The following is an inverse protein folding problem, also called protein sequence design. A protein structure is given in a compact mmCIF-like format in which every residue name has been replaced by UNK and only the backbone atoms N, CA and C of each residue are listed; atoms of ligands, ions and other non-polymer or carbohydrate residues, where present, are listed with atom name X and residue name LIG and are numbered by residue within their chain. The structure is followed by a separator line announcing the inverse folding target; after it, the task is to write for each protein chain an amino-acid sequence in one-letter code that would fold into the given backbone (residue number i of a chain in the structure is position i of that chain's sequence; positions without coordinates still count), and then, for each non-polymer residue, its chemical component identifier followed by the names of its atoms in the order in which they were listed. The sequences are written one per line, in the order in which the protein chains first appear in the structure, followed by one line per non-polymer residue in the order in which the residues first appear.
data_IF_380244234873
#
_entry.id   IF_380244234873
#
_cell.length_a   1.000
_cell.length_b   1.000
_cell.length_c   1.000
_cell.angle_alpha   90.00
_cell.angle_beta   90.00
_cell.angle_gamma   90.00
#
_symmetry.space_group_name_H-M   'P 1'
#
loop_
_entity.id
_entity.type
_entity.pdbx_description
1 polymer ?
#
# COMPACT_ATOMS: atom_id res chain seq x y z
N UNK A 1 -27.07 -22.93 12.62
CA UNK A 1 -25.50 -22.34 12.80
C UNK A 1 -24.93 -22.42 11.58
N UNK A 2 -24.84 -23.18 10.54
CA UNK A 2 -24.44 -22.86 9.37
C UNK A 2 -24.30 -22.00 8.03
N UNK A 3 -26.09 -21.95 8.22
CA UNK A 3 -26.51 -20.38 7.73
C UNK A 3 -26.11 -19.19 8.34
N UNK A 4 -26.19 -18.79 9.64
CA UNK A 4 -25.98 -17.68 10.32
C UNK A 4 -24.20 -17.33 9.86
N UNK A 5 -23.12 -18.65 10.04
CA UNK A 5 -22.21 -18.00 9.93
C UNK A 5 -21.62 -18.03 8.12
N UNK A 6 -22.49 -18.64 6.95
CA UNK A 6 -22.65 -18.10 5.44
C UNK A 6 -23.06 -16.80 5.55
N UNK A 7 -23.72 -16.33 6.31
CA UNK A 7 -24.70 -14.93 5.71
C UNK A 7 -23.38 -13.80 6.46
N UNK A 8 -22.60 -13.84 7.81
CA UNK A 8 -21.73 -13.17 8.08
C UNK A 8 -20.87 -13.12 7.33
N UNK A 9 -20.36 -14.47 6.94
CA UNK A 9 -19.38 -14.51 5.87
C UNK A 9 -19.93 -13.30 4.68
N UNK A 10 -20.88 -13.66 4.23
CA UNK A 10 -21.19 -12.75 3.14
C UNK A 10 -21.58 -11.43 3.25
N UNK A 11 -21.68 -11.06 4.49
CA UNK A 11 -21.69 -9.64 5.14
C UNK A 11 -20.30 -8.94 5.19
N UNK A 12 -19.40 -9.81 5.36
CA UNK A 12 -17.74 -9.60 5.89
C UNK A 12 -17.50 -9.01 4.04
N UNK A 13 -17.64 -10.05 3.29
CA UNK A 13 -17.22 -9.68 1.93
C UNK A 13 -17.52 -8.79 1.25
N UNK A 14 -19.02 -8.56 1.93
CA UNK A 14 -19.45 -7.30 1.02
C UNK A 14 -19.33 -5.85 1.27
N UNK A 15 -18.63 -5.94 2.82
CA UNK A 15 -18.41 -4.90 3.93
C UNK A 15 -16.84 -4.48 3.46
N UNK A 16 -16.12 -5.45 3.00
CA UNK A 16 -14.33 -5.53 2.53
C UNK A 16 -14.50 -4.56 1.03
N UNK A 17 -15.39 -5.58 0.29
CA UNK A 17 -15.30 -4.82 -1.21
C UNK A 17 -15.77 -3.18 -1.02
N UNK A 18 -16.90 -2.98 0.06
CA UNK A 18 -17.36 -1.55 0.04
C UNK A 18 -16.00 -0.88 0.21
N UNK A 19 -15.41 -1.09 1.38
CA UNK A 19 -14.42 -0.47 1.65
C UNK A 19 -12.86 -0.07 0.78
N UNK A 20 -12.75 -1.32 0.53
CA UNK A 20 -12.29 -1.53 -1.06
C UNK A 20 -12.39 -0.57 -2.42
N UNK A 21 -13.58 -0.28 -2.51
CA UNK A 21 -14.05 0.87 -3.39
C UNK A 21 -13.92 2.37 -2.28
N UNK A 22 -14.30 2.51 -1.72
CA UNK A 22 -14.24 3.30 -0.82
C UNK A 22 -12.25 4.29 -0.58
N UNK A 23 -11.20 3.55 -0.79
CA UNK A 23 -10.18 3.53 -0.39
C UNK A 23 -9.46 4.46 -1.79
N UNK A 24 -10.20 2.93 -2.90
CA UNK A 24 -10.18 3.44 -4.16
C UNK A 24 -10.67 4.73 -5.09
N UNK A 25 -11.84 5.10 -4.15
CA UNK A 25 -12.55 6.38 -4.32
C UNK A 25 -11.70 7.56 -3.87
N UNK A 26 -11.55 7.42 -2.58
CA UNK A 26 -11.03 8.85 -1.72
C UNK A 26 -9.17 8.60 -2.94
N UNK A 27 -8.53 7.75 -3.08
CA UNK A 27 -7.53 8.13 -3.89
C UNK A 27 -7.58 8.95 -5.34
N UNK A 28 -8.51 8.38 -6.00
CA UNK A 28 -9.13 8.91 -7.21
C UNK A 28 -9.32 10.39 -7.20
N UNK A 29 -10.42 10.73 -5.93
CA UNK A 29 -10.53 12.04 -5.51
C UNK A 29 -9.12 12.74 -5.09
N UNK A 30 -8.28 12.46 -4.63
CA UNK A 30 -6.80 13.02 -4.34
C UNK A 30 -6.32 12.93 -5.53
N UNK A 31 -6.41 12.25 -6.50
CA UNK A 31 -5.54 12.62 -8.00
C UNK A 31 -6.60 13.49 -8.38
N UNK A 32 -7.71 13.54 -8.49
CA UNK A 32 -8.07 14.70 -8.97
C UNK A 32 -8.01 16.20 -8.63
N UNK A 33 -8.08 15.69 -7.48
CA UNK A 33 -7.68 17.14 -6.37
C UNK A 33 -6.26 17.44 -7.19
N UNK A 34 -5.28 17.02 -7.12
CA UNK A 34 -3.90 17.24 -7.41
C UNK A 34 -4.15 17.55 -8.80
N UNK A 35 -4.80 17.04 -9.46
CA UNK A 35 -4.57 17.81 -11.02
C UNK A 35 -5.61 19.00 -11.20
N UNK A 36 -6.51 19.46 -10.54
CA UNK A 36 -7.36 20.44 -10.45
C UNK A 36 -6.54 21.55 -9.63
N UNK A 37 -5.28 21.61 -8.66
CA UNK A 37 -4.67 22.08 -8.55
C UNK A 37 -3.50 22.57 -9.24
N UNK A 38 -2.61 21.59 -9.76
CA UNK A 38 -1.94 21.64 -11.11
C UNK A 38 -2.40 22.94 -12.21
N UNK A 39 -3.44 22.24 -12.46
CA UNK A 39 -4.76 23.34 -13.63
C UNK A 39 -4.76 24.81 -13.07
N UNK A 40 -5.45 24.78 -11.58
CA UNK A 40 -5.01 26.25 -10.76
C UNK A 40 -4.16 26.92 -11.06
N UNK A 41 -2.83 26.39 -10.48
CA UNK A 41 -1.11 26.45 -11.03
C UNK A 41 -1.37 27.37 -12.33
N UNK A 42 -1.44 26.57 -13.73
CA UNK A 42 -1.40 26.78 -14.78
C UNK A 42 -1.98 27.98 -15.23
N UNK A 43 -3.21 28.17 -14.55
CA UNK A 43 -4.01 29.21 -14.84
C UNK A 43 -3.37 30.47 -14.34
N UNK A 44 -3.12 30.40 -12.94
CA UNK A 44 -2.11 31.76 -12.34
C UNK A 44 -1.00 31.99 -13.77
N UNK A 45 -0.42 30.87 -13.94
CA UNK A 45 0.68 31.67 -14.51
C UNK A 45 0.25 32.23 -15.83
N UNK A 46 -0.68 31.65 -16.10
CA UNK A 46 -1.86 32.11 -17.43
C UNK A 46 -1.89 33.46 -17.56
N UNK A 47 -2.33 34.15 -16.12
CA UNK A 47 -2.88 35.29 -15.68
C UNK A 47 -1.79 36.06 -15.50
N UNK A 48 -0.56 35.68 -15.09
CA UNK A 48 0.71 36.56 -14.63
C UNK A 48 1.13 36.67 -16.22
N UNK A 49 1.39 35.91 -16.86
CA UNK A 49 1.85 36.25 -18.45
C UNK A 49 0.75 36.85 -19.06
N UNK A 50 -0.46 36.90 -19.18
CA UNK A 50 -1.34 37.91 -19.34
C UNK A 50 -1.36 39.87 -19.16
N UNK A 51 -1.07 39.31 -18.00
CA UNK A 51 -0.95 40.44 -17.06
C UNK A 51 0.13 41.42 -17.75
N UNK A 52 1.51 40.65 -18.16
CA UNK A 52 2.74 41.14 -18.37
C UNK A 52 2.54 41.38 -20.34
N UNK A 53 1.85 41.08 -20.80
CA UNK A 53 1.15 41.48 -22.33
C UNK A 53 0.80 42.41 -22.29
N UNK A 54 0.13 42.93 -21.32
CA UNK A 54 -1.13 44.03 -20.70
C UNK A 54 -0.31 45.20 -20.57
N UNK A 55 0.64 45.25 -19.76
CA UNK A 55 1.83 46.27 -19.38
C UNK A 55 2.44 46.22 -20.65
N UNK A 56 2.87 45.68 -21.27
CA UNK A 56 3.29 45.75 -22.78
C UNK A 56 3.32 46.41 -23.73
N UNK A 57 1.60 46.07 -24.08
CA UNK A 57 0.30 46.91 -24.70
C UNK A 57 0.38 48.14 -24.09
N UNK A 58 0.38 48.80 -22.95
CA UNK A 58 -0.33 49.65 -22.46
C UNK A 58 1.11 50.58 -22.83
N UNK A 59 2.36 50.35 -22.67
CA UNK A 59 3.79 50.83 -22.98
C UNK A 59 3.55 51.05 -24.38
N UNK A 60 3.35 50.23 -25.51
CA UNK A 60 3.40 50.22 -26.59
C UNK A 60 2.26 51.77 -27.33
N UNK A 61 1.40 51.86 -26.26
CA UNK A 61 -0.12 52.25 -26.09
C UNK A 61 0.39 53.96 -26.66
N UNK A 62 1.13 54.14 -25.92
CA UNK A 62 1.90 56.00 -26.12
C UNK A 62 2.42 56.66 -27.59
N UNK A 63 2.78 55.50 -28.14
CA UNK A 63 3.46 55.71 -29.40
C UNK A 63 3.09 55.19 -30.91
N UNK A 64 1.97 55.09 -30.53
CA UNK A 64 1.40 54.69 -32.03
C UNK A 64 -0.05 54.84 -32.60
N UNK A 65 -0.33 56.68 -32.56
CA UNK A 65 -1.83 57.23 -32.80
C UNK A 65 -2.66 55.96 -33.93
N UNK A 66 -2.10 55.60 -34.84
CA UNK A 66 -3.02 54.63 -36.05
C UNK A 66 -3.29 53.30 -35.21
N UNK A 67 -2.85 52.71 -34.28
CA UNK A 67 -3.13 51.41 -33.65
C UNK A 67 -3.94 51.80 -32.46
N UNK A 68 -4.34 52.64 -31.90
CA UNK A 68 -5.32 53.02 -30.40
C UNK A 68 -6.14 52.27 -30.79
N UNK A 69 -7.24 52.10 -31.67
CA UNK A 69 -8.58 51.39 -32.10
C UNK A 69 -8.59 50.00 -31.73
N UNK A 70 -7.45 49.45 -32.65
CA UNK A 70 -6.84 48.13 -32.24
C UNK A 70 -6.66 47.67 -30.92
N UNK A 71 -5.56 48.61 -30.24
CA UNK A 71 -5.47 48.44 -28.73
C UNK A 71 -6.42 48.31 -28.23
N UNK A 72 -7.34 49.12 -28.56
CA UNK A 72 -8.55 48.78 -27.54
C UNK A 72 -9.20 47.72 -27.51
N UNK A 73 -9.66 47.67 -28.25
CA UNK A 73 -10.35 46.54 -28.62
C UNK A 73 -9.70 45.22 -28.23
N UNK A 74 -8.19 45.07 -28.48
CA UNK A 74 -7.43 43.98 -27.78
C UNK A 74 -7.63 43.99 -25.89
N UNK A 75 -7.27 45.24 -25.62
CA UNK A 75 -7.57 46.14 -24.32
C UNK A 75 -8.99 45.01 -23.65
N UNK A 76 -9.98 45.68 -24.18
CA UNK A 76 -11.67 45.04 -24.12
C UNK A 76 -11.34 43.24 -24.13
N UNK A 77 -10.90 43.06 -25.18
CA UNK A 77 -11.03 41.09 -24.76
C UNK A 77 -10.20 40.40 -23.91
N UNK A 78 -8.97 41.69 -23.64
CA UNK A 78 -8.21 41.18 -22.63
C UNK A 78 -8.36 40.82 -21.04
N UNK A 79 -9.50 42.08 -21.25
CA UNK A 79 -9.86 42.29 -19.46
C UNK A 79 -11.13 41.10 -19.56
N UNK A 80 -11.83 40.95 -20.45
CA UNK A 80 -12.82 39.86 -20.28
C UNK A 80 -12.61 38.62 -20.42
N UNK A 81 -11.07 38.31 -20.75
CA UNK A 81 -10.74 37.37 -20.59
C UNK A 81 -9.54 36.63 -19.32
N UNK A 82 -9.23 38.04 -18.68
CA UNK A 82 -9.07 38.23 -17.49
C UNK A 82 -10.45 38.13 -16.34
N UNK A 83 -11.49 38.29 -16.67
CA UNK A 83 -12.47 38.73 -15.43
C UNK A 83 -13.12 36.87 -15.67
N UNK A 84 -13.06 36.55 -17.05
CA UNK A 84 -13.40 34.93 -17.30
C UNK A 84 -12.54 33.56 -16.45
N UNK A 85 -11.36 34.22 -16.46
CA UNK A 85 -10.38 33.42 -15.92
C UNK A 85 -9.96 33.84 -14.37
N UNK A 86 -10.81 34.79 -13.69
CA UNK A 86 -10.53 34.98 -12.25
C UNK A 86 -11.93 34.33 -11.98
N UNK A 87 -12.92 34.45 -12.50
CA UNK A 87 -14.58 34.05 -12.05
C UNK A 87 -13.76 31.68 -12.31
N UNK A 88 -13.19 31.59 -13.05
CA UNK A 88 -12.56 30.31 -13.27
C UNK A 88 -11.85 29.89 -12.10
N UNK A 89 -10.79 30.40 -11.65
CA UNK A 89 -10.04 30.34 -11.06
C UNK A 89 -10.64 30.70 -9.40
N UNK A 90 -12.04 31.45 -9.27
CA UNK A 90 -12.95 31.54 -7.56
C UNK A 90 -13.69 29.97 -8.13
N UNK A 91 -14.41 29.35 -9.20
CA UNK A 91 -14.88 28.46 -9.12
C UNK A 91 -14.21 27.15 -8.74
N UNK A 92 -13.02 26.82 -9.19
CA UNK A 92 -11.95 25.55 -9.00
C UNK A 92 -11.40 25.77 -7.56
N UNK A 93 -11.11 26.87 -7.01
CA UNK A 93 -10.48 27.51 -5.25
C UNK A 93 -11.78 26.86 -4.80
N UNK A 94 -13.29 27.03 -5.01
CA UNK A 94 -14.40 26.31 -3.85
C UNK A 94 -14.59 24.82 -4.47
N UNK A 95 -13.83 24.62 -6.02
CA UNK A 95 -13.99 23.04 -6.06
C UNK A 95 -12.98 22.44 -5.10
N UNK A 96 -11.75 21.80 -5.24
CA UNK A 96 -10.30 22.18 -4.41
C UNK A 96 -10.91 22.13 -2.96
N UNK A 97 -11.65 23.10 -2.33
CA UNK A 97 -12.14 23.23 -0.64
C UNK A 97 -13.37 22.46 -0.69
N UNK A 98 -14.21 22.02 -1.30
CA UNK A 98 -15.37 20.86 -1.06
C UNK A 98 -14.86 19.69 -1.45
N UNK A 99 -13.78 19.31 -2.11
CA UNK A 99 -13.41 17.98 -2.61
C UNK A 99 -12.13 17.50 -1.07
N UNK A 100 -11.62 18.78 -0.13
CA UNK A 100 -10.86 18.18 1.05
C UNK A 100 -11.67 18.30 1.87
N UNK A 101 -12.49 18.90 1.71
CA UNK A 101 -13.84 18.32 3.14
C UNK A 101 -13.91 17.24 2.89
N UNK A 102 -14.78 16.43 1.39
CA UNK A 102 -15.03 15.71 1.20
C UNK A 102 -14.03 14.45 1.85
N UNK A 103 -13.04 14.75 1.43
CA UNK A 103 -11.75 13.71 1.45
C UNK A 103 -11.53 13.24 2.84
N UNK A 104 -11.53 14.52 3.81
CA UNK A 104 -11.80 14.56 5.37
C UNK A 104 -12.85 13.48 5.65
N UNK A 105 -13.95 13.54 5.16
CA UNK A 105 -15.15 13.10 5.87
C UNK A 105 -15.01 11.75 5.18
N UNK A 106 -14.61 11.19 4.12
CA UNK A 106 -13.99 9.90 3.70
C UNK A 106 -13.21 9.41 4.59
N UNK A 107 -12.24 10.48 4.88
CA UNK A 107 -11.11 9.57 5.66
C UNK A 107 -12.02 9.27 7.48
N UNK A 108 -12.53 10.09 8.28
CA UNK A 108 -13.40 9.90 9.14
C UNK A 108 -14.14 8.66 8.56
N UNK A 109 -14.71 8.27 7.98
CA UNK A 109 -16.11 7.51 7.92
C UNK A 109 -15.06 5.96 7.01
N UNK A 110 -14.04 6.02 6.99
CA UNK A 110 -13.02 4.82 6.34
C UNK A 110 -12.62 4.23 7.86
N UNK A 111 -12.13 5.25 8.77
CA UNK A 111 -11.30 4.75 9.90
C UNK A 111 -12.65 4.46 10.85
N UNK A 112 -13.70 4.77 11.17
CA UNK A 112 -15.10 4.48 12.06
C UNK A 112 -15.49 3.23 11.70
N UNK A 113 -15.27 2.71 9.95
CA UNK A 113 -15.63 1.43 9.72
C UNK A 113 -14.51 0.93 9.68
N UNK A 114 -13.32 0.74 9.61
CA UNK A 114 -12.25 0.04 10.08
C UNK A 114 -12.36 -0.38 11.92
N UNK A 115 -13.02 0.48 12.98
CA UNK A 115 -12.87 -0.03 13.83
C UNK A 115 -14.16 -1.07 14.16
N UNK A 116 -15.26 -1.32 12.97
CA UNK A 116 -16.10 -2.20 13.34
C UNK A 116 -15.68 -3.04 12.78
N UNK A 117 -15.33 -2.95 11.38
CA UNK A 117 -14.64 -4.09 10.39
C UNK A 117 -13.90 -5.32 11.14
N UNK A 118 -12.47 -4.64 11.96
CA UNK A 118 -11.68 -5.28 12.35
C UNK A 118 -12.21 -6.47 13.59
N UNK A 119 -13.01 -6.03 14.70
CA UNK A 119 -13.75 -7.32 15.09
C UNK A 119 -14.41 -7.96 14.60
N UNK A 120 -15.54 -7.66 13.34
CA UNK A 120 -15.91 -8.45 12.66
C UNK A 120 -15.12 -9.30 12.04
N UNK A 121 -13.74 -9.09 11.46
CA UNK A 121 -13.17 -9.74 10.90
C UNK A 121 -12.18 -10.84 11.52
N UNK A 122 -12.21 -10.61 12.93
CA UNK A 122 -11.09 -11.16 13.76
C UNK A 122 -12.40 -12.36 14.21
N UNK A 123 -13.61 -11.89 14.20
CA UNK A 123 -14.95 -13.30 14.38
C UNK A 123 -14.80 -13.71 13.54
N UNK A 124 -14.74 -13.60 12.30
CA UNK A 124 -14.70 -14.41 10.97
C UNK A 124 -13.64 -15.72 11.00
N UNK A 125 -12.56 -14.52 11.09
CA UNK A 125 -11.69 -15.77 11.26
C UNK A 125 -11.13 -16.79 12.22
N UNK A 126 -11.77 -16.47 13.24
CA UNK A 126 -11.80 -17.60 14.13
C UNK A 126 -12.54 -18.71 14.45
N UNK A 127 -13.98 -18.33 13.42
CA UNK A 127 -15.01 -18.98 12.93
C UNK A 127 -14.46 -19.62 11.69
N UNK A 128 -13.25 -19.18 10.76
CA UNK A 128 -13.06 -20.17 10.00
C UNK A 128 -12.19 -21.05 10.16
N UNK A 129 -11.33 -20.61 10.82
CA UNK A 129 -10.19 -21.37 11.44
C UNK A 129 -10.93 -22.66 12.10
N UNK A 130 -12.41 -23.01 12.98
CA UNK A 130 -12.82 -23.89 13.74
C UNK A 130 -13.31 -25.09 12.04
N UNK A 131 -13.60 -24.01 10.70
CA UNK A 131 -14.23 -24.90 9.81
C UNK A 131 -13.34 -25.82 8.49
N UNK A 132 -11.81 -25.48 8.83
CA UNK A 132 -11.19 -25.86 8.42
C UNK A 132 -10.81 -25.69 6.26
N UNK A 133 -11.77 -24.88 6.40
CA UNK A 133 -12.06 -24.49 4.60
C UNK A 133 -10.40 -23.63 4.18
N UNK A 134 -9.58 -23.80 3.58
CA UNK A 134 -8.74 -22.90 3.57
C UNK A 134 -8.83 -22.05 2.10
N UNK A 135 -10.18 -22.42 1.18
CA UNK A 135 -10.49 -21.41 0.35
C UNK A 135 -10.81 -20.09 0.38
N UNK A 136 -11.85 -20.25 2.19
CA UNK A 136 -12.46 -19.09 2.42
C UNK A 136 -11.81 -18.46 3.50
N UNK A 137 -10.93 -19.18 3.93
CA UNK A 137 -9.18 -18.02 4.38
C UNK A 137 -8.89 -17.26 3.78
N UNK A 138 -8.24 -18.04 2.26
CA UNK A 138 -7.40 -17.30 1.82
C UNK A 138 -8.05 -16.09 1.12
N UNK A 139 -9.36 -16.18 0.71
CA UNK A 139 -10.39 -14.95 0.39
C UNK A 139 -10.46 -13.89 1.49
N UNK A 140 -10.96 -14.54 3.22
CA UNK A 140 -10.58 -13.48 4.09
C UNK A 140 -9.31 -12.61 4.34
N UNK A 141 -7.98 -13.66 3.86
CA UNK A 141 -7.11 -13.27 3.98
C UNK A 141 -6.07 -11.90 3.41
N UNK A 142 -6.92 -12.17 1.74
CA UNK A 142 -6.79 -11.00 1.18
C UNK A 142 -7.69 -9.67 0.95
N UNK A 143 -8.58 -9.71 1.72
CA UNK A 143 -9.61 -8.64 2.30
C UNK A 143 -8.67 -7.71 3.59
N UNK A 144 -8.04 -8.57 4.61
CA UNK A 144 -7.52 -7.58 5.38
C UNK A 144 -6.16 -7.56 5.25
N UNK A 145 -5.84 -7.63 3.62
CA UNK A 145 -4.27 -7.01 3.34
C UNK A 145 -4.67 -5.89 2.78
N UNK A 146 -5.71 -5.60 2.68
CA UNK A 146 -6.47 -4.03 2.07
C UNK A 146 -6.17 -3.11 3.03
N UNK A 147 -6.42 -3.27 4.48
CA UNK A 147 -6.12 -2.77 5.43
C UNK A 147 -4.48 -2.33 6.39
N UNK A 148 -3.90 -3.13 5.75
CA UNK A 148 -2.43 -3.04 5.98
C UNK A 148 -1.55 -2.22 5.00
N UNK A 149 -2.42 -1.90 3.74
CA UNK A 149 -1.79 -1.15 2.29
C UNK A 149 -1.09 0.15 2.93
N UNK A 150 -1.75 1.13 3.54
CA UNK A 150 -1.79 2.44 4.26
C UNK A 150 0.15 1.98 5.12
N UNK A 151 0.56 2.90 4.43
CA UNK A 151 1.99 3.67 5.34
C UNK A 151 1.95 3.89 6.43
N UNK A 152 1.13 5.03 6.47
CA UNK A 152 0.71 5.83 7.62
C UNK A 152 -0.09 5.60 8.98
N UNK A 153 -0.36 3.92 9.18
CA UNK A 153 -0.87 3.39 9.69
C UNK A 153 -0.35 2.94 11.15
N UNK A 154 -1.21 3.20 12.55
CA UNK A 154 -0.43 3.63 14.29
C UNK A 154 0.55 2.05 14.36
N UNK A 155 1.11 2.31 15.13
CA UNK A 155 2.02 0.83 15.56
C UNK A 155 0.57 -0.16 15.62
N UNK A 156 1.40 -1.86 15.36
CA UNK A 156 0.46 -2.42 16.43
C UNK A 156 0.87 -2.96 17.99
N UNK A 157 -0.55 -3.10 18.65
CA UNK A 157 -0.18 -3.69 20.00
C UNK A 157 0.68 -4.98 19.60
N UNK A 158 1.49 -5.31 20.26
CA UNK A 158 2.57 -6.91 20.89
C UNK A 158 1.80 -7.18 21.73
N UNK A 159 1.00 -7.75 21.91
CA UNK A 159 -0.01 -8.54 23.14
C UNK A 159 0.25 -10.13 23.32
N UNK A 160 1.08 -10.53 22.24
CA UNK A 160 1.11 -12.07 22.37
C UNK A 160 2.50 -12.10 22.81
N UNK A 161 2.47 -13.08 23.48
CA UNK A 161 4.16 -13.75 24.10
C UNK A 161 4.04 -15.30 23.63
N UNK A 162 4.74 -15.57 22.20
CA UNK A 162 4.91 -16.67 21.57
C UNK A 162 6.27 -16.98 21.05
N UNK A 163 6.72 -18.29 21.08
CA UNK A 163 8.12 -18.91 20.43
C UNK A 163 8.15 -17.88 19.24
N UNK A 164 9.92 -17.21 18.61
CA UNK A 164 10.35 -16.94 17.57
C UNK A 164 9.60 -18.28 16.57
N UNK A 165 9.89 -19.70 16.69
CA UNK A 165 9.74 -20.69 15.99
C UNK A 165 7.89 -20.52 15.78
N UNK A 166 7.19 -20.55 16.52
CA UNK A 166 5.72 -20.45 16.04
C UNK A 166 5.23 -19.27 14.86
N UNK A 167 5.98 -18.69 14.83
CA UNK A 167 5.73 -17.25 13.63
C UNK A 167 6.11 -18.37 12.38
N UNK A 168 7.64 -19.27 12.29
CA UNK A 168 7.60 -19.67 11.34
C UNK A 168 6.52 -21.25 10.99
N UNK A 169 6.38 -21.91 11.95
CA UNK A 169 5.68 -22.98 12.14
C UNK A 169 4.36 -22.43 10.93
N UNK A 170 3.74 -21.21 12.08
CA UNK A 170 2.24 -21.06 11.45
C UNK A 170 2.35 -20.60 10.38
N UNK A 171 3.33 -19.83 9.88
CA UNK A 171 3.04 -19.00 8.37
C UNK A 171 3.99 -20.09 7.16
N UNK A 172 4.36 -21.44 7.46
CA UNK A 172 5.28 -22.47 6.10
C UNK A 172 3.38 -23.34 6.37
N UNK A 173 2.34 -23.13 6.98
CA UNK A 173 1.58 -24.28 7.51
C UNK A 173 0.53 -23.30 6.76
N UNK A 174 0.43 -21.90 6.76
CA UNK A 174 -0.72 -21.41 5.90
C UNK A 174 -0.18 -21.08 4.18
N UNK A 175 0.94 -20.94 4.11
CA UNK A 175 1.61 -20.83 2.52
C UNK A 175 1.68 -22.19 1.52
N UNK A 176 1.88 -23.26 2.85
CA UNK A 176 1.55 -25.29 1.90
C UNK A 176 2.94 -25.11 1.41
N UNK A 177 4.19 -24.23 1.26
CA UNK A 177 5.41 -24.36 0.66
C UNK A 177 6.01 -25.51 0.93
N UNK A 178 5.57 -26.41 2.30
CA UNK A 178 6.26 -27.54 2.85
C UNK A 178 5.61 -29.05 2.02
N UNK A 179 4.09 -28.53 1.18
CA UNK A 179 3.90 -29.56 0.21
C UNK A 179 3.77 -28.90 -1.45
N UNK A 180 4.91 -27.89 -1.65
CA UNK A 180 5.38 -27.75 -3.08
C UNK A 180 5.84 -28.83 -3.81
N UNK A 181 5.69 -29.68 -4.76
CA UNK A 181 6.26 -30.80 -5.71
C UNK A 181 7.33 -30.56 -6.06
N UNK A 182 7.49 -28.98 -6.79
CA UNK A 182 8.69 -28.79 -7.64
C UNK A 182 9.88 -28.37 -7.02
N UNK A 183 9.33 -27.68 -6.17
CA UNK A 183 10.80 -26.58 -4.83
C UNK A 183 10.94 -27.77 -3.64
N UNK A 184 12.32 -27.57 -3.73
CA UNK A 184 12.60 -28.29 -2.40
C UNK A 184 12.90 -27.03 -1.26
N UNK A 185 11.96 -27.17 -0.30
CA UNK A 185 12.02 -26.62 0.76
C UNK A 185 12.57 -27.10 2.00
N UNK A 186 13.32 -26.05 2.67
CA UNK A 186 14.09 -26.51 3.96
C UNK A 186 13.81 -25.11 4.89
N UNK A 187 13.61 -26.05 6.33
CA UNK A 187 13.64 -24.87 7.48
C UNK A 187 14.40 -24.97 8.17
N UNK A 188 15.68 -23.82 8.44
CA UNK A 188 16.62 -23.56 9.44
C UNK A 188 16.70 -23.08 10.73
N UNK A 189 16.03 -23.53 12.02
CA UNK A 189 15.95 -22.75 13.04
C UNK A 189 17.32 -22.66 13.79
N UNK A 190 18.10 -21.59 14.10
CA UNK A 190 19.08 -21.56 15.13
C UNK A 190 18.71 -22.05 16.52
N UNK A 191 19.83 -22.49 17.49
CA UNK A 191 19.62 -23.61 18.46
C UNK A 191 18.71 -22.34 19.66
N UNK A 192 19.09 -21.10 19.41
CA UNK A 192 18.89 -19.72 20.15
C UNK A 192 17.58 -19.35 19.73
N UNK A 193 16.95 -19.12 18.62
CA UNK A 193 15.89 -18.86 17.97
C UNK A 193 15.11 -20.36 18.65
N UNK A 194 15.28 -21.09 18.43
CA UNK A 194 14.42 -22.44 18.99
C UNK A 194 13.71 -22.48 20.97
N UNK A 195 14.57 -21.44 21.71
CA UNK A 195 14.07 -21.33 23.08
C UNK A 195 13.69 -19.42 22.79
N UNK A 196 13.75 -18.81 22.47
CA UNK A 196 13.47 -17.28 22.11
C UNK A 196 12.20 -16.88 22.23
N UNK A 197 11.57 -16.23 23.12
CA UNK A 197 10.04 -15.82 23.09
C UNK A 197 10.41 -14.68 22.02
N UNK A 198 9.17 -13.79 21.48
CA UNK A 198 9.18 -12.92 21.01
C UNK A 198 7.72 -11.96 21.58
N UNK A 199 7.83 -10.95 21.95
CA UNK A 199 6.85 -10.31 21.99
C UNK A 199 5.97 -9.35 20.90
N UNK A 200 4.27 -9.79 20.55
CA UNK A 200 4.44 -9.68 19.12
C UNK A 200 3.04 -9.68 18.81
N UNK A 201 2.31 -9.10 17.91
CA UNK A 201 1.19 -10.18 17.25
C UNK A 201 1.30 -11.17 16.40
N UNK A 202 1.11 -12.28 16.91
CA UNK A 202 1.15 -13.65 15.67
C UNK A 202 0.63 -13.79 15.18
N UNK A 203 -0.70 -12.92 14.70
CA UNK A 203 -1.31 -12.83 13.52
C UNK A 203 -0.99 -12.10 12.42
N UNK A 204 -0.56 -11.15 12.61
CA UNK A 204 -0.19 -9.96 11.71
C UNK A 204 1.64 -10.70 11.55
N UNK A 205 2.02 -10.86 12.38
CA UNK A 205 3.66 -11.47 12.28
C UNK A 205 3.98 -12.73 11.09
N UNK A 206 2.92 -13.61 11.46
CA UNK A 206 3.00 -14.55 10.92
C UNK A 206 2.33 -14.45 9.19
N UNK A 207 1.23 -13.47 9.06
CA UNK A 207 0.51 -13.06 7.71
C UNK A 207 2.27 -12.33 7.25
N UNK A 208 2.87 -11.21 7.39
CA UNK A 208 3.99 -11.08 6.92
C UNK A 208 5.19 -11.48 6.68
N UNK A 209 5.42 -12.72 7.13
CA UNK A 209 5.79 -13.95 6.86
C UNK A 209 5.62 -14.79 5.94
N UNK A 210 4.28 -15.08 6.03
CA UNK A 210 3.88 -15.70 5.01
C UNK A 210 3.59 -15.42 3.44
N UNK A 211 3.33 -14.07 3.40
CA UNK A 211 3.53 -12.97 1.68
C UNK A 211 5.32 -13.43 1.48
N UNK A 212 6.10 -13.57 2.21
CA UNK A 212 7.51 -13.58 1.93
C UNK A 212 7.36 -15.45 1.31
N UNK A 213 6.55 -16.14 2.06
CA UNK A 213 6.72 -17.82 1.56
C UNK A 213 5.89 -17.82 0.28
N UNK A 214 4.92 -16.92 -0.04
CA UNK A 214 3.81 -17.16 -0.99
C UNK A 214 4.43 -16.63 -2.59
N UNK A 215 5.55 -15.30 -1.93
CA UNK A 215 6.28 -14.84 -3.12
C UNK A 215 7.53 -15.83 -3.44
N UNK A 216 8.43 -16.40 -2.47
CA UNK A 216 9.47 -17.22 -3.35
C UNK A 216 7.87 -18.58 -3.79
N UNK A 217 7.53 -18.95 -3.31
CA UNK A 217 6.67 -20.07 -3.99
C UNK A 217 5.55 -20.19 -5.29
N UNK A 218 5.71 -18.41 -5.70
CA UNK A 218 5.32 -17.93 -6.95
C UNK A 218 6.30 -18.20 -8.13
N UNK A 219 7.34 -17.27 -7.74
CA UNK A 219 8.16 -16.72 -8.17
C UNK A 219 9.39 -18.02 -8.65
N UNK A 220 9.53 -19.16 -7.91
CA UNK A 220 10.80 -20.12 -7.96
C UNK A 220 9.48 -21.25 -8.89
N UNK A 221 9.69 -21.19 -10.39
CA UNK A 221 9.11 -22.65 -10.81
C UNK A 221 9.93 -23.65 -10.41
N UNK A 222 11.23 -24.21 -10.56
CA UNK A 222 11.55 -25.24 -9.81
C UNK A 222 12.85 -24.49 -9.11
N UNK A 223 13.36 -25.30 -8.48
CA UNK A 223 14.55 -24.94 -7.36
C UNK A 223 14.15 -25.41 -5.99
N UNK A 224 14.83 -24.35 -5.02
CA UNK A 224 14.79 -24.25 -3.93
C UNK A 224 14.27 -23.23 -2.77
N UNK A 225 13.97 -23.07 -1.38
CA UNK A 225 13.32 -21.77 -0.78
C UNK A 225 13.70 -22.37 0.40
N UNK A 226 14.95 -21.73 0.87
CA UNK A 226 15.13 -21.67 2.47
C UNK A 226 14.07 -20.66 3.84
N UNK A 227 14.08 -21.08 4.54
CA UNK A 227 13.82 -20.54 5.51
C UNK A 227 14.58 -20.58 6.77
N UNK A 228 15.60 -19.42 7.34
CA UNK A 228 16.23 -19.25 8.15
C UNK A 228 15.59 -18.64 9.32
N UNK A 229 15.64 -19.11 10.40
CA UNK A 229 15.26 -18.51 11.97
C UNK A 229 16.81 -17.95 12.77
N UNK A 230 16.66 -17.01 13.10
CA UNK A 230 17.67 -16.59 13.79
C UNK A 230 17.36 -15.58 14.96
N UNK A 231 18.03 -15.11 15.95
CA UNK A 231 18.05 -14.47 16.80
C UNK A 231 19.60 -13.06 16.76
N UNK A 232 19.16 -12.30 17.16
CA UNK A 232 20.72 -11.14 17.49
C UNK A 232 20.17 -10.55 18.69
N UNK A 233 20.72 -11.28 19.82
CA UNK A 233 20.56 -10.84 20.97
C UNK A 233 21.28 -9.50 20.93
N UNK A 234 22.39 -8.88 20.49
CA UNK A 234 22.71 -7.59 20.54
C UNK A 234 21.39 -7.03 20.11
N UNK A 235 20.79 -6.29 19.18
CA UNK A 235 19.72 -5.94 18.82
C UNK A 235 18.40 -6.10 19.07
N UNK A 236 18.53 -7.78 19.96
CA UNK A 236 17.35 -7.59 20.64
C UNK A 236 16.39 -7.97 19.58
N UNK A 237 16.30 -8.79 18.73
CA UNK A 237 15.56 -8.84 17.09
C UNK A 237 15.34 -10.60 16.69
N UNK A 238 14.35 -10.74 16.60
CA UNK A 238 14.22 -11.94 16.01
C UNK A 238 14.37 -12.15 13.99
N UNK A 239 15.07 -13.30 13.31
CA UNK A 239 15.41 -12.83 11.96
C UNK A 239 14.98 -13.52 11.46
N UNK A 240 13.88 -13.58 10.51
CA UNK A 240 13.53 -14.67 9.35
C UNK A 240 13.86 -13.95 8.13
N UNK A 241 14.65 -14.90 7.66
CA UNK A 241 15.45 -14.96 6.31
C UNK A 241 14.74 -15.89 5.04
N UNK A 242 13.89 -15.59 4.09
CA UNK A 242 13.32 -16.51 3.20
C UNK A 242 14.51 -16.54 1.94
N UNK A 243 15.36 -17.27 1.59
CA UNK A 243 16.01 -17.04 0.42
C UNK A 243 15.14 -18.40 -0.73
N UNK A 244 14.88 -17.12 -2.01
CA UNK A 244 14.64 -18.48 -3.27
C UNK A 244 15.72 -18.23 -4.33
N UNK A 245 15.55 -19.37 -5.04
CA UNK A 245 15.95 -19.61 -6.42
C UNK A 245 15.66 -19.23 -7.84
N UNK A 246 14.69 -18.23 -7.31
CA UNK A 246 13.50 -17.85 -8.13
C UNK A 246 13.88 -17.16 -9.60
N UNK A 247 13.33 -16.05 -10.51
CA UNK A 247 13.60 -15.32 -11.19
C UNK A 247 14.58 -13.78 -10.73
N UNK A 248 14.58 -13.87 -9.50
CA UNK A 248 15.38 -12.59 -8.74
C UNK A 248 14.87 -11.49 -8.97
N UNK A 249 15.40 -10.32 -8.53
CA UNK A 249 15.35 -8.64 -8.49
C UNK A 249 15.99 -7.72 -9.01
N UNK A 250 16.12 -7.00 -9.69
CA UNK A 250 17.23 -6.27 -10.50
C UNK A 250 17.35 -5.42 -9.45
N UNK A 251 18.40 -4.86 -8.81
CA UNK A 251 18.90 -3.46 -7.81
C UNK A 251 18.09 -2.42 -8.18
N UNK A 252 17.82 -2.09 -9.41
CA UNK A 252 17.32 -1.17 -9.57
C UNK A 252 15.53 -1.32 -9.27
N UNK A 253 15.12 -1.54 -8.60
CA UNK A 253 13.35 -2.30 -8.47
C UNK A 253 13.38 -2.98 -7.40
N UNK A 254 14.86 -2.97 -6.49
CA UNK A 254 14.70 -3.66 -4.62
C UNK A 254 14.07 -2.37 -3.98
N UNK A 255 13.92 -1.43 -3.80
CA UNK A 255 13.30 -0.87 -3.15
C UNK A 255 11.78 -0.74 -3.59
N UNK A 256 11.62 -0.70 -5.14
CA UNK A 256 10.11 -0.39 -5.85
C UNK A 256 9.61 -1.30 -5.41
N UNK A 257 9.80 -2.93 -4.84
CA UNK A 257 9.11 -4.05 -5.26
C UNK A 257 8.06 -3.84 -3.60
N UNK A 258 8.61 -2.74 -3.10
CA UNK A 258 7.26 -2.58 -1.70
C UNK A 258 6.44 -1.70 -2.08
N UNK A 259 6.52 -1.31 -3.33
CA UNK A 259 5.04 -0.29 -3.71
C UNK A 259 4.07 -0.98 -4.00
N UNK A 260 2.65 -0.33 -3.47
CA UNK A 260 1.66 -0.94 -3.76
C UNK A 260 1.07 -1.23 -5.36
N UNK A 261 0.70 -1.75 -5.61
CA UNK A 261 0.04 -2.66 -6.87
C UNK A 261 1.42 -2.72 -8.37
N UNK A 262 2.21 -2.30 -7.32
CA UNK A 262 3.73 -2.75 -8.56
C UNK A 262 3.64 -3.98 -8.50
N UNK A 263 3.74 -4.63 -10.16
CA UNK A 263 4.13 -5.86 -10.14
C UNK A 263 5.25 -5.59 -11.68
N UNK A 264 6.41 -6.36 -11.25
CA UNK A 264 7.84 -6.05 -11.93
C UNK A 264 7.39 -7.16 -13.75
N UNK A 265 6.59 -7.91 -12.98
CA UNK A 265 6.08 -8.70 -14.05
C UNK A 265 4.79 -9.16 -14.23
N UNK A 266 4.23 -9.05 -15.51
CA UNK A 266 2.86 -8.86 -15.46
C UNK A 266 1.79 -10.41 -15.69
N UNK A 267 2.82 -11.27 -16.51
CA UNK A 267 2.23 -13.05 -16.15
C UNK A 267 1.95 -13.76 -15.14
N UNK A 268 2.62 -13.47 -13.50
CA UNK A 268 2.28 -13.96 -12.32
C UNK A 268 1.01 -13.23 -12.29
N UNK A 269 0.19 -14.03 -11.20
CA UNK A 269 -1.37 -13.77 -10.49
C UNK A 269 -0.92 -13.22 -9.42
N UNK A 270 -1.69 -12.36 -9.04
CA UNK A 270 -1.73 -11.27 -7.49
C UNK A 270 -2.12 -9.71 -7.87
N UNK A 271 -2.08 -9.05 -6.90
CA UNK A 271 -2.59 -7.63 -6.66
C UNK A 271 -1.51 -7.08 -6.29
N UNK A 272 0.16 -7.43 -6.58
CA UNK A 272 1.11 -6.48 -5.79
C UNK A 272 0.99 -6.04 -5.11
N UNK A 273 0.58 -6.52 -3.56
CA UNK A 273 0.26 -5.83 -2.70
C UNK A 273 1.35 -6.68 -1.46
N UNK A 274 1.82 -7.90 -1.82
CA UNK A 274 2.01 -8.70 -0.24
C UNK A 274 3.22 -8.39 -0.28
N UNK A 275 4.39 -7.68 -0.92
CA UNK A 275 5.68 -7.31 0.14
C UNK A 275 5.48 -5.74 0.65
N UNK A 276 4.40 -4.97 0.40
CA UNK A 276 4.20 -3.63 0.78
C UNK A 276 3.32 -4.35 1.94
N UNK A 277 2.13 -4.55 2.05
CA UNK A 277 1.42 -5.05 3.30
C UNK A 277 2.65 -6.40 3.96
N UNK A 278 3.51 -7.08 3.97
CA UNK A 278 4.56 -7.37 4.78
C UNK A 278 5.61 -6.44 5.48
N UNK A 279 6.12 -5.19 4.81
CA UNK A 279 7.08 -4.54 5.00
C UNK A 279 6.07 -3.59 6.06
N UNK A 280 4.88 -2.87 5.63
CA UNK A 280 4.38 -1.68 6.45
C UNK A 280 3.80 -3.02 7.78
N UNK A 281 3.43 -4.02 7.98
CA UNK A 281 2.91 -5.13 9.18
C UNK A 281 5.04 -5.03 9.94
N UNK A 282 6.10 -5.47 9.33
CA UNK A 282 6.94 -5.56 10.41
C UNK A 282 7.23 -4.05 10.65
N UNK A 283 7.08 -3.08 10.21
CA UNK A 283 7.35 -1.80 10.45
C UNK A 283 6.28 -1.34 11.76
N UNK A 284 5.07 -1.57 11.78
CA UNK A 284 4.34 -1.44 12.49
C UNK A 284 4.23 -2.31 14.01
N UNK A 285 5.14 -3.26 13.78
CA UNK A 285 5.32 -4.35 14.66
C UNK A 285 6.48 -3.67 15.50
N UNK A 286 7.24 -2.88 14.87
CA UNK A 286 8.77 -1.97 15.57
C UNK A 286 10.18 -2.82 14.90
N UNK A 287 9.77 -3.50 13.59
CA UNK A 287 11.06 -4.47 12.99
C UNK A 287 10.73 -3.34 11.25
N UNK A 288 11.46 -4.37 10.94
CA UNK A 288 11.58 -4.17 8.77
C UNK A 288 11.75 -5.61 8.25
N UNK A 289 11.37 -5.10 7.08
CA UNK A 289 11.12 -6.14 6.18
C UNK A 289 12.31 -5.28 4.58
N UNK A 290 13.32 -5.89 4.68
CA UNK A 290 14.25 -5.54 3.82
C UNK A 290 14.48 -6.83 2.33
N UNK A 291 15.15 -6.70 1.32
CA UNK A 291 15.78 -7.14 -0.07
C UNK A 291 17.04 -7.05 0.40
N UNK A 292 17.86 -8.45 0.55
CA UNK A 292 19.24 -8.65 0.77
C UNK A 292 19.96 -7.95 -0.62
N UNK A 293 20.70 -6.46 -1.03
CA UNK A 293 20.74 -6.48 -2.06
C UNK A 293 22.38 -7.05 -2.59
N UNK A 294 22.93 -7.73 -1.60
CA UNK A 294 24.38 -8.30 -1.86
C UNK A 294 24.22 -9.65 -1.92
N UNK A 295 22.81 -9.95 -2.25
CA UNK A 295 22.79 -11.31 -1.87
C UNK A 295 23.61 -12.05 -3.61
N UNK A 296 24.35 -12.77 -3.72
CA UNK A 296 24.89 -13.01 -4.89
C UNK A 296 24.43 -14.54 -5.50
N UNK A 297 23.53 -14.80 -5.12
CA UNK A 297 22.87 -16.09 -5.35
C UNK A 297 21.65 -16.03 -6.31
N UNK A 298 21.15 -17.00 -6.84
CA UNK A 298 20.20 -17.02 -8.09
C UNK A 298 18.63 -16.87 -7.05
N UNK A 299 17.92 -15.93 -7.34
CA UNK A 299 16.57 -15.78 -7.02
C UNK A 299 16.69 -14.55 -5.77
N UNK A 300 16.41 -14.53 -4.74
CA UNK A 300 15.85 -13.50 -3.54
C UNK A 300 16.32 -13.45 -2.42
N UNK A 301 16.37 -12.53 -1.23
CA UNK A 301 16.89 -12.93 -0.28
C UNK A 301 16.01 -11.76 0.54
N UNK A 302 14.99 -12.34 0.89
CA UNK A 302 14.01 -11.36 1.77
C UNK A 302 14.37 -11.22 3.76
N UNK A 303 14.12 -10.47 4.30
CA UNK A 303 14.88 -10.19 5.61
C UNK A 303 14.13 -9.72 6.26
N UNK A 304 12.87 -10.60 7.39
CA UNK A 304 11.91 -10.09 8.45
C UNK A 304 12.22 -10.17 9.97
N UNK A 305 12.87 -8.77 10.18
CA UNK A 305 13.24 -8.16 11.29
C UNK A 305 12.43 -8.27 12.23
N UNK A 306 11.85 -8.71 13.71
CA UNK A 306 10.80 -8.48 14.58
C UNK A 306 11.97 -7.98 15.97
N UNK A 307 11.22 -7.18 17.02
CA UNK A 307 12.43 -7.13 18.05
C UNK A 307 11.41 -8.05 19.07
N UNK A 308 12.13 -8.49 19.85
CA UNK A 308 11.90 -9.68 21.10
C UNK A 308 11.35 -8.83 22.02
#
# INVERSE_FOLDING_TARGET
MLYAFLIALAIAVVLGIAYYFELKSSRKQADEQKQLLADYQRRVDEQQKLLEDYRALEKNFDNVGEGYEQALLAFDKMEEEKEKSRQANEALEKRCNALYVELNQLKETSQKKAEVMNPLMQHLQSALRATGDIKLQGMLAKIVDLDDIPADLPPISRTDNVMVTQVSDEAIRLSGIDKAQYIKFESIVAPDAAVTMLSTNLAKAVRALTHLLDNALKFTSEGSVKLMVNVDMEKMQAIYTVEDTGSGIEAADAERVFEPYLKLNQYFDGQGVGLTVARNIARRLGGELTLDGEYAGPGCRFVLELPI
#
